data_IF_387601101504
#
_entry.id   IF_387601101504
#
_cell.length_a   1.000
_cell.length_b   1.000
_cell.length_c   1.000
_cell.angle_alpha   90.00
_cell.angle_beta   90.00
_cell.angle_gamma   90.00
#
_symmetry.space_group_name_H-M   'P 1'
#
loop_
_entity.id
_entity.type
_entity.pdbx_description
1 polymer ?
#
# COMPACT_ATOMS: atom_id res chain seq x y z
N UNK A 1 -11.19 -20.03 -12.57
CA UNK A 1 -10.68 -18.58 -12.35
C UNK A 1 -10.35 -18.30 -10.99
N UNK A 2 -9.26 -17.78 -10.44
CA UNK A 2 -8.89 -18.06 -9.43
C UNK A 2 -9.34 -17.00 -8.68
N UNK A 3 -9.50 -17.73 -7.60
CA UNK A 3 -10.07 -16.92 -6.82
C UNK A 3 -9.48 -16.12 -6.34
N UNK A 4 -9.22 -14.73 -6.97
CA UNK A 4 -8.68 -13.08 -6.49
C UNK A 4 -8.81 -13.20 -5.27
N UNK A 5 -8.45 -12.62 -4.49
CA UNK A 5 -8.68 -12.17 -3.23
C UNK A 5 -9.44 -10.74 -3.43
N UNK A 6 -10.39 -10.72 -2.54
CA UNK A 6 -11.39 -9.64 -2.81
C UNK A 6 -10.95 -8.39 -3.17
N UNK A 7 -9.94 -7.54 -1.74
CA UNK A 7 -9.40 -6.73 -1.64
C UNK A 7 -8.64 -6.32 -2.27
N UNK A 8 -8.04 -7.27 -2.82
CA UNK A 8 -7.09 -7.01 -4.41
C UNK A 8 -8.06 -6.68 -5.52
N UNK A 9 -9.39 -7.53 -5.93
CA UNK A 9 -10.15 -6.44 -6.79
C UNK A 9 -10.68 -5.20 -6.59
N UNK A 10 -10.36 -5.00 -5.52
CA UNK A 10 -11.23 -3.32 -5.46
C UNK A 10 -10.58 -2.06 -5.34
N UNK A 11 -8.70 -2.85 -5.12
CA UNK A 11 -7.93 -1.52 -5.14
C UNK A 11 -6.74 -2.13 -6.00
N UNK A 12 -6.34 -1.23 -6.84
CA UNK A 12 -4.91 -1.41 -8.01
C UNK A 12 -3.73 -1.74 -6.76
N UNK A 13 -3.71 -3.18 -6.69
CA UNK A 13 -2.38 -3.17 -6.22
C UNK A 13 -1.01 -3.56 -6.91
N UNK A 14 -0.78 -2.09 -7.67
CA UNK A 14 0.49 -1.81 -8.88
C UNK A 14 1.70 -2.00 -7.52
N UNK A 15 2.57 -2.75 -8.16
CA UNK A 15 3.77 -2.20 -7.48
C UNK A 15 4.15 -0.57 -7.40
N UNK A 16 4.30 -0.61 -5.94
CA UNK A 16 4.34 1.12 -6.40
C UNK A 16 3.14 2.09 -6.03
N UNK A 17 2.06 1.69 -6.28
CA UNK A 17 0.73 2.41 -5.88
C UNK A 17 0.20 1.89 -4.40
N UNK A 18 -1.05 2.96 -4.49
CA UNK A 18 -1.28 3.35 -2.45
C UNK A 18 -1.08 1.95 -1.91
N UNK A 19 -2.15 0.82 -2.75
CA UNK A 19 -2.44 -0.25 -1.39
C UNK A 19 -1.04 -0.99 -1.19
N UNK A 20 0.44 -0.92 -2.29
CA UNK A 20 1.08 -1.97 -1.99
C UNK A 20 1.95 -0.73 -1.61
N UNK A 21 2.16 0.11 -1.30
CA UNK A 21 2.91 1.20 -0.29
C UNK A 21 2.53 0.59 1.29
N UNK A 22 1.06 0.88 0.90
CA UNK A 22 0.47 0.76 2.72
C UNK A 22 0.99 -0.45 3.31
N UNK A 23 0.60 -1.38 2.45
CA UNK A 23 1.37 -2.41 2.68
C UNK A 23 2.67 -2.95 3.35
N UNK A 24 3.49 -2.11 2.46
CA UNK A 24 4.99 -2.18 2.69
C UNK A 24 5.15 -1.80 4.11
N UNK A 25 4.44 -0.58 3.93
CA UNK A 25 5.22 0.46 5.55
C UNK A 25 4.52 -0.91 6.45
N UNK A 26 3.24 -1.10 6.45
CA UNK A 26 3.10 -2.39 7.58
C UNK A 26 4.09 -3.34 7.59
N UNK A 27 4.51 -3.65 6.85
CA UNK A 27 5.29 -5.39 6.80
C UNK A 27 6.89 -4.82 7.17
N UNK A 28 7.24 -3.24 6.98
CA UNK A 28 8.72 -3.00 7.28
C UNK A 28 8.29 -2.01 8.80
N UNK A 29 6.98 -2.14 9.11
CA UNK A 29 6.85 -1.71 10.38
C UNK A 29 7.49 0.08 10.58
N UNK A 30 7.20 0.85 9.79
CA UNK A 30 7.24 2.31 9.12
C UNK A 30 6.16 2.86 9.84
N UNK A 31 4.72 2.65 10.22
CA UNK A 31 3.88 3.14 10.60
C UNK A 31 2.92 4.03 9.56
N UNK A 32 1.84 4.29 9.47
CA UNK A 32 0.80 5.11 8.76
C UNK A 32 1.40 5.89 8.22
N UNK A 33 1.35 6.19 6.87
CA UNK A 33 1.89 7.30 6.31
C UNK A 33 1.47 7.08 4.58
N UNK A 34 0.52 7.95 4.41
CA UNK A 34 -0.16 7.49 2.55
C UNK A 34 0.82 8.42 1.75
N UNK A 35 1.28 8.16 0.90
CA UNK A 35 2.06 8.22 0.31
C UNK A 35 2.14 6.69 -1.53
N UNK A 36 2.09 7.17 -2.33
CA UNK A 36 2.48 6.09 -3.70
C UNK A 36 3.31 7.00 -4.40
N UNK A 37 3.88 5.89 -5.36
CA UNK A 37 4.81 6.26 -6.93
C UNK A 37 3.87 6.06 -7.97
N UNK A 38 3.56 7.16 -8.81
CA UNK A 38 3.02 6.91 -9.98
C UNK A 38 3.70 5.85 -10.46
N UNK A 39 5.04 5.64 -11.17
CA UNK A 39 5.47 3.79 -11.45
C UNK A 39 6.45 3.63 -10.76
N UNK A 40 7.91 2.91 -11.15
CA UNK A 40 8.76 2.77 -10.63
C UNK A 40 9.10 3.34 -9.13
N UNK A 41 9.22 3.13 -8.07
CA UNK A 41 9.53 3.84 -6.77
C UNK A 41 10.98 4.06 -6.98
N UNK A 42 11.59 3.90 -7.55
CA UNK A 42 12.94 4.08 -7.56
C UNK A 42 13.17 5.46 -8.79
N UNK A 43 12.20 5.26 -9.76
CA UNK A 43 12.35 6.26 -10.69
C UNK A 43 11.47 7.60 -10.94
N UNK A 44 10.39 7.44 -10.25
CA UNK A 44 9.42 8.52 -10.21
C UNK A 44 9.32 9.25 -8.91
N UNK A 45 8.89 10.38 -8.59
CA UNK A 45 8.32 11.20 -7.29
C UNK A 45 7.81 10.28 -7.06
N UNK A 46 7.72 10.74 -5.19
CA UNK A 46 6.68 10.47 -4.21
C UNK A 46 5.49 11.02 -4.06
N UNK A 47 4.67 10.73 -4.34
CA UNK A 47 3.41 11.26 -4.33
C UNK A 47 3.26 11.54 -2.71
N UNK A 48 2.49 12.55 -2.15
CA UNK A 48 2.36 12.35 -0.95
C UNK A 48 1.09 12.47 -0.13
N UNK A 49 0.44 12.36 0.88
CA UNK A 49 -1.15 12.50 1.19
C UNK A 49 -1.32 13.85 0.57
N UNK A 50 -0.65 14.82 1.02
CA UNK A 50 -1.52 16.16 0.41
C UNK A 50 -1.93 16.38 -1.04
N UNK A 51 -0.93 15.58 -1.69
CA UNK A 51 -1.45 15.42 -3.53
C UNK A 51 -2.36 14.63 -3.90
N UNK A 52 -2.81 13.55 -2.67
CA UNK A 52 -3.66 11.97 -2.65
C UNK A 52 -4.82 12.12 -3.10
N UNK A 53 -6.14 11.66 -3.93
CA UNK A 53 -7.43 11.83 -3.63
C UNK A 53 -7.48 10.76 -2.53
N UNK A 54 -8.74 10.99 -2.32
CA UNK A 54 -9.21 10.30 -1.39
C UNK A 54 -9.52 8.96 -1.54
N UNK A 55 -9.72 8.26 -2.88
CA UNK A 55 -9.01 6.88 -3.35
C UNK A 55 -8.05 6.52 -2.93
N UNK A 56 -6.78 7.26 -3.47
CA UNK A 56 -5.64 6.94 -2.79
C UNK A 56 -5.60 6.50 -2.06
N UNK A 57 -5.80 7.66 -0.83
CA UNK A 57 -5.56 7.56 0.86
C UNK A 57 -6.36 6.16 1.37
N UNK A 58 -7.41 6.13 0.98
CA UNK A 58 -8.65 4.75 1.09
C UNK A 58 -7.93 3.70 0.69
N UNK A 59 -7.19 3.34 -0.80
CA UNK A 59 -6.36 2.11 -0.85
C UNK A 59 -4.86 1.63 -0.07
N UNK A 60 -4.38 2.95 0.21
CA UNK A 60 -3.20 2.97 0.94
C UNK A 60 -3.27 2.23 2.57
N UNK A 61 -4.38 2.88 3.17
CA UNK A 61 -5.15 2.36 3.92
C UNK A 61 -5.55 0.95 4.01
N UNK A 62 -6.00 0.54 2.94
CA UNK A 62 -6.75 -0.92 2.93
C UNK A 62 -5.58 -1.68 2.80
N UNK A 63 -4.40 -0.95 2.40
CA UNK A 63 -3.28 -2.06 2.22
C UNK A 63 -2.61 -2.36 3.64
N UNK A 64 -2.13 -1.23 4.01
CA UNK A 64 -1.86 -1.07 5.67
C UNK A 64 -2.98 -2.35 6.79
N UNK A 65 -3.84 -1.77 6.54
CA UNK A 65 -4.83 -3.19 7.55
C UNK A 65 -4.90 -3.87 6.83
N UNK A 66 -4.92 -4.27 5.69
CA UNK A 66 -4.79 -5.60 5.68
C UNK A 66 -3.62 -6.14 5.92
N UNK A 67 -2.34 -5.64 5.72
CA UNK A 67 -1.29 -6.25 6.52
C UNK A 67 -0.77 -6.35 7.94
N UNK A 68 -1.62 -5.54 8.42
CA UNK A 68 -1.58 -5.56 9.98
C UNK A 68 -2.31 -6.75 10.20
N UNK A 69 -3.26 -6.89 9.85
CA UNK A 69 -4.50 -8.14 9.97
C UNK A 69 -3.88 -9.53 10.01
N UNK A 70 -3.62 -9.39 8.53
CA UNK A 70 -3.64 -10.51 7.76
C UNK A 70 -2.01 -11.01 7.34
N UNK A 71 -1.37 -9.99 7.13
CA UNK A 71 0.22 -10.05 6.78
C UNK A 71 1.30 -10.29 7.94
N UNK A 72 2.35 -10.68 7.13
CA UNK A 72 3.84 -10.98 8.23
C UNK A 72 4.36 -9.94 7.53
N UNK A 73 5.07 -9.83 9.13
CA UNK A 73 6.03 -7.96 9.72
C UNK A 73 7.30 -8.92 9.77
N UNK A 74 8.59 -7.36 9.10
CA UNK A 74 9.53 -8.03 8.91
C UNK A 74 9.91 -8.00 10.07
N UNK A 75 10.81 -9.28 10.71
CA UNK A 75 11.51 -9.35 12.06
C UNK A 75 12.65 -8.42 12.11
N UNK A 76 12.48 -7.68 12.63
CA UNK A 76 13.77 -6.81 13.40
C UNK A 76 14.34 -7.67 14.62
N UNK A 77 14.00 -8.38 15.02
CA UNK A 77 14.67 -8.54 16.57
C UNK A 77 15.88 -10.42 16.53
#
# INVERSE_FOLDING_TARGET
>A
MIAERPRTALYDARHGGPYDRGSADSYYGRGFNPHYFEGDTAITPRVEMADMTAEEITAYTAGFNDNEQFGDKKDWG
#
